data_IF_422808021113
#
_entry.id   IF_422808021113
#
_cell.length_a   1.000
_cell.length_b   1.000
_cell.length_c   1.000
_cell.angle_alpha   90.00
_cell.angle_beta   90.00
_cell.angle_gamma   90.00
#
_symmetry.space_group_name_H-M   'P 1'
#
loop_
_entity.id
_entity.type
_entity.pdbx_description
1 polymer ?
#
# COMPACT_ATOMS: atom_id res chain seq x y z
N UNK A 1 37.52 2.57 17.29
CA UNK A 1 37.04 1.72 17.52
C UNK A 1 37.24 0.50 17.00
N UNK A 2 37.47 0.01 17.87
CA UNK A 2 37.98 -1.85 17.27
C UNK A 2 37.03 -1.96 16.09
N UNK A 3 36.91 -2.45 14.73
CA UNK A 3 36.62 -3.53 14.06
C UNK A 3 36.11 -4.46 14.39
N UNK A 4 34.77 -4.95 13.93
CA UNK A 4 34.42 -6.33 14.94
C UNK A 4 34.95 -7.46 13.68
N UNK A 5 35.78 -8.00 13.95
CA UNK A 5 36.06 -8.77 12.70
C UNK A 5 35.22 -9.98 12.90
N UNK A 6 34.39 -10.37 12.41
CA UNK A 6 33.10 -11.18 11.89
C UNK A 6 34.10 -12.61 11.25
N UNK A 7 33.75 -13.98 11.73
CA UNK A 7 34.66 -14.59 11.54
C UNK A 7 34.00 -15.18 10.01
N UNK A 8 34.54 -16.09 9.16
CA UNK A 8 33.78 -16.62 7.83
C UNK A 8 32.38 -17.82 8.55
N UNK A 9 32.73 -17.93 9.44
CA UNK A 9 31.59 -19.08 10.35
C UNK A 9 30.47 -17.92 10.61
N UNK A 10 30.80 -16.93 11.19
CA UNK A 10 29.51 -15.14 11.11
C UNK A 10 28.23 -15.44 10.46
N UNK A 11 29.67 -15.24 9.23
CA UNK A 11 28.79 -14.88 7.82
C UNK A 11 28.14 -15.53 7.39
N UNK A 12 28.32 -17.13 7.47
CA UNK A 12 27.14 -18.37 7.21
C UNK A 12 26.40 -18.47 8.05
N UNK A 13 25.45 -17.64 8.14
CA UNK A 13 24.26 -17.58 8.74
C UNK A 13 23.01 -17.87 8.09
N UNK A 14 21.99 -19.48 8.26
CA UNK A 14 20.95 -19.55 7.54
C UNK A 14 19.81 -19.56 8.23
N UNK A 15 19.06 -18.89 8.38
CA UNK A 15 17.70 -19.52 9.33
C UNK A 15 16.96 -20.47 8.73
N UNK A 16 16.56 -20.95 9.70
CA UNK A 16 15.48 -22.29 9.70
C UNK A 16 14.24 -21.95 9.87
N UNK A 17 13.47 -22.16 9.04
CA UNK A 17 11.82 -21.54 9.24
C UNK A 17 11.48 -22.44 9.79
N UNK A 18 11.20 -22.93 11.13
CA UNK A 18 11.12 -23.96 12.19
C UNK A 18 9.63 -23.84 11.81
N UNK A 19 8.99 -24.90 12.48
CA UNK A 19 7.36 -25.50 12.35
C UNK A 19 7.02 -25.04 12.55
N UNK A 20 6.91 -24.53 14.05
CA UNK A 20 5.99 -23.06 14.83
C UNK A 20 5.96 -21.86 14.10
N UNK A 21 6.62 -21.62 13.27
CA UNK A 21 6.41 -20.07 12.35
C UNK A 21 5.76 -20.05 11.19
N UNK A 22 5.49 -21.78 10.54
CA UNK A 22 4.88 -21.99 9.50
C UNK A 22 3.26 -22.07 10.28
N UNK A 23 3.90 -22.82 11.30
CA UNK A 23 1.64 -23.13 12.08
C UNK A 23 1.40 -21.56 12.39
N UNK A 24 2.07 -20.59 12.80
CA UNK A 24 1.60 -19.28 12.76
C UNK A 24 1.08 -18.92 11.34
N UNK A 25 1.96 -18.71 10.60
CA UNK A 25 1.25 -18.80 9.39
C UNK A 25 -0.18 -19.16 8.76
N UNK A 26 -0.09 -20.52 8.44
CA UNK A 26 -0.96 -21.43 8.54
C UNK A 26 -2.30 -21.30 9.39
N UNK A 27 -2.24 -20.89 11.09
CA UNK A 27 -3.14 -20.65 11.52
C UNK A 27 -3.93 -18.93 11.26
N UNK A 28 -3.03 -18.20 11.10
CA UNK A 28 -3.35 -16.84 10.09
C UNK A 28 -4.40 -17.06 9.11
N UNK A 29 -3.83 -17.70 8.17
CA UNK A 29 -4.49 -18.41 6.77
C UNK A 29 -6.28 -18.65 7.18
N UNK A 30 -6.18 -19.82 8.12
CA UNK A 30 -6.98 -20.39 8.47
C UNK A 30 -8.04 -19.62 9.55
N UNK A 31 -7.61 -19.02 10.10
CA UNK A 31 -8.45 -17.88 10.61
C UNK A 31 -9.02 -16.67 9.95
N UNK A 32 -8.37 -15.91 8.87
CA UNK A 32 -8.46 -15.06 7.87
C UNK A 32 -9.82 -16.01 6.72
N UNK A 33 -9.94 -17.39 6.47
CA UNK A 33 -10.51 -17.99 6.09
C UNK A 33 -11.75 -17.77 6.67
N UNK A 34 -11.70 -18.19 8.20
CA UNK A 34 -12.84 -18.42 9.03
C UNK A 34 -13.79 -17.24 9.03
N UNK A 35 -13.00 -16.17 9.02
CA UNK A 35 -13.98 -14.40 9.51
C UNK A 35 -14.48 -14.19 7.94
N UNK A 36 -13.78 -14.70 7.09
CA UNK A 36 -14.12 -13.85 6.04
C UNK A 36 -15.62 -14.73 5.28
N UNK A 37 -15.14 -16.44 6.02
CA UNK A 37 -16.61 -16.99 5.59
C UNK A 37 -17.84 -16.64 6.72
N UNK A 38 -17.96 -16.05 8.04
CA UNK A 38 -18.58 -15.58 8.63
C UNK A 38 -19.07 -14.40 8.99
N UNK A 39 -17.93 -13.64 8.32
CA UNK A 39 -18.83 -11.95 7.71
C UNK A 39 -19.41 -12.73 6.33
N UNK A 40 -19.56 -12.94 5.48
CA UNK A 40 -20.30 -13.54 4.42
C UNK A 40 -21.67 -13.56 4.82
N UNK A 41 -21.38 -14.82 6.03
CA UNK A 41 -22.93 -15.56 6.24
C UNK A 41 -23.60 -14.32 7.07
N UNK A 42 -23.61 -13.44 8.17
CA UNK A 42 -23.64 -12.70 9.14
C UNK A 42 -23.65 -11.19 8.83
N UNK A 43 -22.87 -10.96 7.72
CA UNK A 43 -23.33 -9.44 6.85
C UNK A 43 -23.79 -9.31 5.95
N UNK A 44 -24.90 -10.07 6.11
CA UNK A 44 -26.24 -9.91 5.44
C UNK A 44 -27.27 -9.62 6.46
N UNK A 45 -27.32 -9.47 7.44
CA UNK A 45 -28.45 -9.63 8.32
C UNK A 45 -28.96 -7.82 8.72
N UNK A 46 -28.10 -6.97 8.63
CA UNK A 46 -28.80 -5.42 8.97
C UNK A 46 -29.09 -5.33 8.04
N UNK A 47 -30.12 -5.60 6.31
CA UNK A 47 -30.72 -4.79 5.55
C UNK A 47 -31.86 -4.88 5.53
N UNK A 48 -32.70 -5.82 6.84
CA UNK A 48 -34.03 -6.53 6.78
C UNK A 48 -34.85 -5.86 7.85
N UNK A 49 -34.66 -4.49 8.80
CA UNK A 49 -35.43 -4.25 9.61
C UNK A 49 -36.20 -2.78 9.22
N UNK A 50 -36.25 -2.44 8.00
CA UNK A 50 -37.43 -1.12 7.94
C UNK A 50 -38.60 -1.88 7.78
N UNK A 51 -39.23 -2.27 8.60
CA UNK A 51 -40.44 -2.36 7.91
C UNK A 51 -41.61 -1.30 7.18
N UNK A 52 -42.31 -1.52 6.50
CA UNK A 52 -43.12 -1.10 5.69
C UNK A 52 -44.18 0.01 6.68
N UNK A 53 -43.80 1.04 7.30
CA UNK A 53 -44.84 2.37 7.46
C UNK A 53 -44.81 2.84 6.38
N UNK A 54 -46.03 3.02 5.89
CA UNK A 54 -46.44 3.84 5.12
C UNK A 54 -47.32 4.91 5.66
N UNK A 55 -46.46 6.24 6.21
CA UNK A 55 -46.69 7.67 6.16
C UNK A 55 -46.93 8.40 5.53
N UNK A 56 -47.74 9.02 4.49
CA UNK A 56 -46.98 10.22 3.97
C UNK A 56 -46.77 11.31 4.70
N UNK A 57 -46.02 11.51 4.49
CA UNK A 57 -45.28 13.31 5.24
C UNK A 57 -44.24 13.38 3.83
N UNK A 58 -44.89 13.89 3.10
CA UNK A 58 -43.82 14.79 2.22
C UNK A 58 -43.40 16.10 2.74
N UNK A 59 -42.13 15.34 3.19
CA UNK A 59 -41.47 16.88 3.53
C UNK A 59 -40.57 17.19 2.40
N UNK A 60 -41.00 18.60 2.43
CA UNK A 60 -40.16 19.31 1.15
C UNK A 60 -39.04 19.65 1.97
N UNK A 61 -38.11 19.63 1.11
CA UNK A 61 -36.91 19.59 1.13
C UNK A 61 -36.42 20.79 0.80
N UNK A 62 -36.29 21.91 2.03
CA UNK A 62 -36.00 22.56 1.87
C UNK A 62 -34.23 22.73 1.63
N UNK A 63 -33.55 23.39 0.14
CA UNK A 63 -32.18 23.32 -0.31
C UNK A 63 -31.99 24.03 -0.02
N UNK A 64 -31.09 24.71 1.22
CA UNK A 64 -30.46 25.07 2.10
C UNK A 64 -29.12 26.20 1.19
N UNK A 65 -29.64 27.47 0.43
CA UNK A 65 -28.59 28.02 -0.66
C UNK A 65 -27.42 28.29 0.30
N UNK A 66 -26.38 27.83 0.39
CA UNK A 66 -24.95 27.93 1.42
C UNK A 66 -23.96 28.44 0.04
N UNK A 67 -24.12 29.45 -1.52
CA UNK A 67 -23.30 30.05 -1.62
C UNK A 67 -23.92 31.32 -2.25
N UNK A 68 -24.30 32.41 -1.40
CA UNK A 68 -24.66 33.90 -2.15
C UNK A 68 -23.51 34.01 -3.03
N UNK A 69 -23.73 34.26 -4.53
CA UNK A 69 -22.78 34.85 -5.19
C UNK A 69 -23.80 36.11 -5.82
N UNK A 70 -22.91 37.09 -6.15
CA UNK A 70 -24.24 38.02 -6.43
C UNK A 70 -24.86 38.29 -7.63
N UNK A 71 -26.18 39.02 -7.36
CA UNK A 71 -26.88 38.95 -8.57
C UNK A 71 -26.47 39.83 -10.13
N UNK A 72 -26.85 39.17 -10.75
CA UNK A 72 -26.71 39.95 -12.15
C UNK A 72 -28.09 39.31 -12.96
N UNK A 73 -28.83 40.27 -13.53
CA UNK A 73 -30.23 39.89 -14.46
C UNK A 73 -30.14 39.00 -15.41
N UNK A 74 -31.14 38.16 -15.63
CA UNK A 74 -32.12 37.51 -16.07
C UNK A 74 -31.74 37.61 -17.60
N UNK A 75 -31.80 36.33 -18.51
CA UNK A 75 -31.64 36.10 -19.86
C UNK A 75 -31.83 34.56 -20.20
N UNK A 76 -33.59 34.80 -20.41
CA UNK A 76 -33.76 33.30 -20.08
C UNK A 76 -33.13 31.75 -21.18
N UNK A 77 -32.87 30.99 -20.67
CA UNK A 77 -32.57 29.95 -21.93
C UNK A 77 -33.21 29.34 -21.05
N UNK A 78 -33.60 27.60 -21.57
CA UNK A 78 -34.62 26.74 -21.08
C UNK A 78 -33.52 26.08 -20.49
N UNK A 79 -34.34 25.58 -18.95
CA UNK A 79 -34.22 24.08 -18.52
C UNK A 79 -33.87 22.79 -18.77
N UNK A 80 -32.72 22.57 -19.60
CA UNK A 80 -32.31 21.67 -19.94
C UNK A 80 -32.37 20.43 -18.24
N UNK A 81 -33.10 19.65 -17.77
CA UNK A 81 -32.70 18.87 -16.63
C UNK A 81 -31.81 17.95 -16.72
N UNK A 82 -30.60 17.90 -16.57
CA UNK A 82 -29.52 17.35 -15.93
C UNK A 82 -29.89 16.43 -14.63
N UNK A 83 -30.84 15.51 -14.87
CA UNK A 83 -31.17 14.59 -14.39
C UNK A 83 -30.01 13.45 -14.43
N UNK A 84 -28.93 13.41 -13.89
CA UNK A 84 -28.15 12.35 -13.86
C UNK A 84 -28.24 11.48 -12.89
N UNK A 85 -28.93 10.96 -12.83
CA UNK A 85 -29.32 10.07 -11.97
C UNK A 85 -28.38 9.10 -11.65
N UNK A 86 -27.12 9.12 -10.77
CA UNK A 86 -26.06 8.12 -9.93
C UNK A 86 -26.53 7.05 -9.65
N UNK A 87 -26.58 6.18 -10.68
CA UNK A 87 -27.81 4.74 -10.50
C UNK A 87 -26.17 4.40 -9.74
N UNK A 88 -26.21 4.48 -8.11
CA UNK A 88 -25.26 4.01 -7.30
C UNK A 88 -25.48 2.54 -7.53
N UNK A 89 -24.82 1.89 -7.72
CA UNK A 89 -25.15 -0.03 -7.55
C UNK A 89 -24.78 0.06 -6.04
N UNK A 90 -26.27 -0.75 -5.07
CA UNK A 90 -26.06 -0.84 -3.76
C UNK A 90 -24.98 -1.53 -3.81
N UNK A 91 -24.28 -1.24 -2.76
CA UNK A 91 -23.21 -1.98 -2.37
C UNK A 91 -23.50 -3.62 -1.56
N UNK A 92 -23.14 -4.50 -2.55
CA UNK A 92 -23.43 -5.59 -1.81
C UNK A 92 -22.28 -6.63 -0.85
N UNK A 93 -22.45 -7.44 -0.09
CA UNK A 93 -21.69 -8.20 0.92
C UNK A 93 -20.58 -9.16 -0.02
N UNK A 94 -20.65 -9.11 -1.37
CA UNK A 94 -19.84 -9.67 -2.75
C UNK A 94 -18.79 -8.63 -3.04
N UNK A 95 -19.38 -7.61 -3.19
CA UNK A 95 -18.74 -6.13 -3.46
C UNK A 95 -17.44 -5.60 -2.48
N UNK A 96 -18.16 -5.95 -1.37
CA UNK A 96 -17.33 -5.88 0.46
C UNK A 96 -16.26 -6.73 -0.32
N UNK A 97 -16.58 -8.03 -0.66
CA UNK A 97 -14.65 -9.03 -0.27
C UNK A 97 -14.90 -8.77 -1.64
N UNK A 98 -14.81 -8.41 -3.07
CA UNK A 98 -14.35 -8.03 -3.93
C UNK A 98 -13.27 -6.64 -3.35
N UNK A 99 -14.05 -5.76 -3.25
CA UNK A 99 -12.85 -4.81 -2.51
C UNK A 99 -12.27 -4.57 -1.80
N UNK A 100 -12.31 -5.57 -0.40
CA UNK A 100 -11.30 -6.12 0.35
C UNK A 100 -9.80 -7.15 -0.20
N UNK A 101 -10.67 -7.59 -1.16
CA UNK A 101 -9.19 -8.62 -2.00
C UNK A 101 -8.56 -7.60 -2.96
N UNK A 102 -8.99 -6.47 -3.23
CA UNK A 102 -8.29 -5.65 -3.68
C UNK A 102 -7.48 -4.76 -2.56
N UNK A 103 -8.13 -4.33 -1.91
CA UNK A 103 -7.15 -3.42 -0.71
C UNK A 103 -6.34 -4.51 0.31
N UNK A 104 -6.39 -5.71 0.05
CA UNK A 104 -5.64 -6.59 0.56
C UNK A 104 -4.59 -6.85 -0.19
N UNK A 105 -4.56 -7.29 -1.53
CA UNK A 105 -3.73 -7.81 -2.28
C UNK A 105 -2.78 -6.20 -2.72
N UNK A 106 -3.76 -5.10 -2.72
CA UNK A 106 -3.03 -3.82 -3.38
C UNK A 106 -1.57 -4.06 -1.80
N UNK A 107 -1.70 -3.74 -0.69
CA UNK A 107 -1.27 -3.23 0.74
C UNK A 107 -0.14 -4.19 0.39
N UNK A 108 -0.29 -5.50 0.35
CA UNK A 108 1.34 -6.58 0.49
C UNK A 108 2.12 -6.34 -0.66
N UNK A 109 1.20 -6.44 -2.07
CA UNK A 109 2.21 -6.40 -3.05
C UNK A 109 2.58 -5.17 -3.09
N UNK A 110 2.15 -4.21 -2.04
CA UNK A 110 2.62 -2.09 -2.83
C UNK A 110 4.10 -3.08 -1.45
N UNK A 111 4.34 -2.85 -0.48
CA UNK A 111 5.04 -3.68 0.42
C UNK A 111 6.33 -4.40 -0.52
N UNK A 112 5.96 -5.26 -1.21
CA UNK A 112 6.92 -5.98 -1.75
C UNK A 112 7.16 -5.25 -2.97
N UNK A 113 6.54 -4.21 -3.97
CA UNK A 113 7.50 -3.54 -4.96
C UNK A 113 8.42 -2.44 -4.36
N UNK A 114 7.65 -1.69 -3.14
CA UNK A 114 8.75 -1.01 -2.16
C UNK A 114 9.59 -1.73 -1.69
N UNK A 115 10.26 -2.84 -1.54
CA UNK A 115 11.29 -3.31 -1.37
C UNK A 115 11.86 -3.65 -2.09
N UNK A 116 11.29 -3.76 -3.25
CA UNK A 116 12.15 -3.71 -4.45
C UNK A 116 12.69 -2.57 -5.17
N UNK A 117 12.30 -1.48 -5.05
CA UNK A 117 12.47 -0.33 -5.64
C UNK A 117 13.91 0.38 -4.23
N UNK A 118 13.98 0.02 -3.50
CA UNK A 118 14.85 0.20 -2.22
C UNK A 118 15.91 -0.62 -2.40
N UNK A 119 15.99 -1.96 -2.76
CA UNK A 119 16.71 -2.44 -3.57
C UNK A 119 17.81 -2.01 -4.77
N UNK A 120 16.76 -1.63 -5.61
CA UNK A 120 17.24 -1.03 -6.90
C UNK A 120 17.96 0.57 -6.75
N UNK A 121 17.44 1.05 -6.02
CA UNK A 121 17.87 2.80 -5.87
C UNK A 121 19.24 2.55 -4.89
N UNK A 122 19.56 1.90 -4.13
CA UNK A 122 20.37 1.26 -3.49
C UNK A 122 21.51 1.06 -4.27
N UNK A 123 21.20 0.02 -5.41
CA UNK A 123 22.38 -0.85 -6.27
C UNK A 123 22.81 0.85 -7.05
N UNK A 124 21.29 1.40 -7.89
CA UNK A 124 21.85 2.23 -8.37
C UNK A 124 23.26 3.55 -8.12
N UNK A 125 22.73 3.80 -6.50
CA UNK A 125 23.36 4.79 -5.77
C UNK A 125 24.69 4.24 -5.19
N UNK A 126 25.17 2.79 -5.65
CA UNK A 126 26.59 2.46 -4.77
C UNK A 126 26.34 2.34 -3.20
N UNK A 127 25.41 2.35 -2.69
CA UNK A 127 25.38 2.50 -1.61
C UNK A 127 25.69 0.97 -0.80
N UNK A 128 26.77 0.99 0.39
CA UNK A 128 27.38 0.01 0.53
C UNK A 128 25.96 -0.48 2.07
N UNK A 129 25.91 0.16 3.20
CA UNK A 129 25.70 0.32 4.27
C UNK A 129 24.15 -0.91 4.28
N UNK A 130 23.71 -0.90 3.07
CA UNK A 130 22.02 -1.90 3.25
C UNK A 130 22.48 -3.11 2.89
N UNK A 131 23.76 -3.85 2.52
CA UNK A 131 24.24 -5.31 2.16
C UNK A 131 23.93 -5.97 3.26
N UNK A 132 23.95 -5.45 4.80
CA UNK A 132 24.03 -6.48 6.08
C UNK A 132 22.04 -6.93 6.44
N UNK A 133 21.28 -6.16 5.46
CA UNK A 133 19.68 -6.13 5.52
C UNK A 133 19.36 -6.16 4.06
N UNK A 134 19.91 -6.88 3.02
CA UNK A 134 19.60 -7.22 2.01
C UNK A 134 18.53 -8.20 1.53
N UNK A 135 19.43 -9.30 2.05
CA UNK A 135 18.67 -10.72 2.09
C UNK A 135 17.07 -10.53 2.12
N UNK A 136 17.08 -9.83 3.63
CA UNK A 136 15.32 -9.68 4.04
C UNK A 136 14.45 -8.90 3.11
N UNK A 137 14.97 -7.60 2.64
CA UNK A 137 14.58 -6.64 1.00
C UNK A 137 14.19 -8.16 0.24
N UNK A 138 15.29 -8.48 -0.59
CA UNK A 138 15.12 -9.28 -1.19
C UNK A 138 14.24 -10.84 -1.06
N UNK A 139 14.00 -11.35 0.02
CA UNK A 139 12.76 -12.11 0.61
C UNK A 139 11.37 -11.74 0.17
N UNK A 140 11.71 -10.01 0.70
CA UNK A 140 10.03 -9.81 0.66
C UNK A 140 9.62 -9.45 -0.92
N UNK A 141 10.45 -9.03 -1.84
CA UNK A 141 10.12 -9.06 -2.89
C UNK A 141 9.63 -10.26 -3.59
N UNK A 142 10.04 -11.56 -3.16
CA UNK A 142 9.21 -13.12 -3.72
C UNK A 142 7.60 -12.84 -3.06
N UNK A 143 7.11 -11.92 -2.32
CA UNK A 143 5.58 -12.00 -2.76
C UNK A 143 5.18 -11.24 -3.43
N UNK A 144 5.77 -10.60 -4.76
CA UNK A 144 5.34 -10.24 -5.61
C UNK A 144 4.11 -11.17 -6.63
N UNK A 145 4.84 -12.34 -6.71
CA UNK A 145 4.12 -13.40 -7.81
C UNK A 145 2.39 -13.83 -6.75
N UNK A 146 2.88 -14.02 -5.49
CA UNK A 146 1.31 -14.31 -5.16
C UNK A 146 0.43 -13.04 -5.00
N UNK A 147 0.83 -11.41 -4.62
CA UNK A 147 0.17 -10.27 -4.62
C UNK A 147 -0.38 -10.26 -6.16
N UNK A 148 0.25 -10.61 -7.53
CA UNK A 148 0.01 -9.98 -8.79
C UNK A 148 -1.01 -11.42 -9.00
N UNK A 149 -1.01 -12.63 -8.26
CA UNK A 149 -2.25 -13.83 -8.80
C UNK A 149 -3.52 -13.22 -7.61
N UNK A 150 -3.43 -12.58 -6.75
CA UNK A 150 -4.49 -12.21 -6.26
C UNK A 150 -5.18 -11.17 -6.76
N UNK A 151 -4.42 -9.92 -7.63
CA UNK A 151 -4.94 -8.66 -7.85
C UNK A 151 -5.43 -9.59 -9.23
N UNK A 152 -4.93 -10.17 -10.05
CA UNK A 152 -5.44 -11.09 -10.97
C UNK A 152 -6.89 -11.78 -10.94
N UNK A 153 -7.35 -12.29 -9.71
CA UNK A 153 -8.85 -12.23 -9.26
C UNK A 153 -9.91 -10.96 -9.26
N UNK A 154 -9.24 -10.17 -8.78
CA UNK A 154 -9.97 -8.83 -8.82
C UNK A 154 -10.41 -8.83 -10.09
N UNK A 155 -9.53 -9.07 -11.15
CA UNK A 155 -10.00 -8.67 -12.81
C UNK A 155 -11.53 -9.47 -13.33
N UNK A 156 -11.91 -10.49 -12.55
CA UNK A 156 -12.76 -11.28 -13.41
C UNK A 156 -13.98 -11.00 -12.21
N UNK A 157 -13.55 -9.89 -11.21
CA UNK A 157 -15.33 -9.49 -10.77
C UNK A 157 -14.64 -7.97 -11.10
N UNK A 158 -14.18 -7.18 -11.86
CA UNK A 158 -14.11 -5.82 -11.69
C UNK A 158 -15.12 -4.83 -12.16
N UNK A 159 -16.14 -5.49 -12.69
CA UNK A 159 -17.59 -5.26 -13.12
C UNK A 159 -18.37 -4.71 -11.60
N UNK A 160 -17.61 -5.38 -10.45
CA UNK A 160 -18.43 -4.83 -9.13
C UNK A 160 -18.06 -3.40 -8.52
N UNK A 161 -16.53 -3.34 -9.10
CA UNK A 161 -15.42 -2.34 -8.12
C UNK A 161 -15.64 -1.06 -8.78
N UNK A 162 -15.67 -1.05 -10.84
CA UNK A 162 -15.49 -0.09 -11.34
C UNK A 162 -16.28 0.45 -11.76
N UNK A 163 -17.00 1.41 -12.07
CA UNK A 163 -18.32 1.61 -12.66
C UNK A 163 -17.90 1.94 -14.12
N UNK A 164 -16.77 2.50 -14.39
CA UNK A 164 -16.55 2.68 -15.99
C UNK A 164 -16.08 1.13 -17.00
N UNK A 165 -16.35 0.23 -16.31
CA UNK A 165 -16.59 -1.13 -16.69
C UNK A 165 -17.85 -1.37 -17.12
N UNK A 166 -18.62 -0.79 -16.66
CA UNK A 166 -20.31 -1.19 -16.47
C UNK A 166 -21.46 -0.28 -17.22
N UNK A 167 -20.49 1.22 -16.49
CA UNK A 167 -21.57 2.20 -17.56
C UNK A 167 -21.56 2.04 -19.15
N UNK A 168 -22.88 2.12 -19.88
CA UNK A 168 -23.02 1.67 -21.21
C UNK A 168 -22.20 2.93 -21.67
N UNK A 169 -21.69 3.39 -23.41
CA UNK A 169 -21.10 4.31 -23.74
C UNK A 169 -22.87 5.28 -24.23
N UNK A 170 -22.40 6.71 -23.85
CA UNK A 170 -23.23 7.77 -24.21
C UNK A 170 -23.77 7.89 -22.95
N UNK A 171 -23.71 7.18 -21.91
CA UNK A 171 -24.15 7.40 -20.62
C UNK A 171 -23.40 8.37 -19.94
N UNK A 172 -22.36 8.71 -19.63
CA UNK A 172 -21.57 10.02 -19.01
C UNK A 172 -20.50 10.17 -20.25
N UNK A 173 -20.42 12.12 -19.88
CA UNK A 173 -19.30 12.06 -20.94
C UNK A 173 -17.63 12.23 -20.66
N UNK A 174 -18.05 12.26 -19.05
CA UNK A 174 -16.50 12.39 -18.52
C UNK A 174 -15.65 10.86 -18.58
N UNK A 175 -16.46 9.94 -18.59
CA UNK A 175 -16.01 8.57 -18.79
C UNK A 175 -16.06 7.89 -20.47
N UNK A 176 -16.97 8.59 -20.82
CA UNK A 176 -16.74 8.50 -22.48
C UNK A 176 -16.01 9.09 -22.61
N UNK A 177 -15.04 10.37 -22.26
CA UNK A 177 -13.55 10.94 -22.91
C UNK A 177 -12.61 10.41 -22.22
N UNK A 178 -12.81 9.32 -21.32
CA UNK A 178 -11.50 8.71 -20.93
C UNK A 178 -11.61 7.32 -21.48
N UNK A 179 -12.51 6.94 -22.61
CA UNK A 179 -12.77 5.63 -22.87
C UNK A 179 -11.98 4.96 -23.57
N UNK A 180 -10.89 5.79 -24.24
CA UNK A 180 -9.60 5.87 -25.02
C UNK A 180 -8.66 5.05 -23.90
N UNK A 181 -8.43 5.46 -22.65
CA UNK A 181 -7.42 4.98 -21.54
C UNK A 181 -8.10 4.32 -20.90
N UNK A 182 -9.32 4.23 -19.92
CA UNK A 182 -9.64 3.26 -19.29
C UNK A 182 -10.62 2.38 -20.09
N UNK A 183 -10.62 1.33 -20.77
CA UNK A 183 -11.03 0.10 -21.16
C UNK A 183 -10.34 -0.76 -21.04
N UNK A 184 -11.34 -1.86 -20.79
CA UNK A 184 -11.01 -3.42 -20.14
C UNK A 184 -9.28 -4.14 -20.79
N UNK A 185 -9.73 -4.37 -22.25
CA UNK A 185 -8.27 -4.82 -22.57
C UNK A 185 -6.93 -4.03 -22.26
N UNK A 186 -7.02 -3.23 -22.72
CA UNK A 186 -6.21 -1.99 -22.50
C UNK A 186 -5.52 -2.17 -21.49
N UNK A 187 -6.41 -1.81 -20.03
CA UNK A 187 -5.84 -1.57 -18.41
C UNK A 187 -5.36 -3.26 -18.06
N UNK A 188 -6.15 -3.98 -18.86
CA UNK A 188 -4.77 -5.46 -18.95
C UNK A 188 -3.96 -5.72 -18.96
N UNK A 189 -3.77 -5.26 -20.25
CA UNK A 189 -2.17 -4.79 -20.76
C UNK A 189 -1.43 -4.51 -20.12
N UNK A 190 -1.57 -3.19 -19.52
CA UNK A 190 -0.72 -2.19 -18.52
C UNK A 190 -0.51 -2.92 -17.84
N UNK A 191 -1.62 -3.65 -16.96
CA UNK A 191 -1.22 -4.26 -15.67
C UNK A 191 -0.53 -5.72 -15.90
N UNK A 192 -0.41 -6.49 -16.81
CA UNK A 192 0.24 -7.17 -16.98
C UNK A 192 1.62 -6.92 -17.68
N UNK A 193 1.66 -6.12 -18.04
CA UNK A 193 3.39 -5.31 -18.07
C UNK A 193 4.03 -4.70 -17.18
N UNK A 194 3.07 -4.42 -16.10
CA UNK A 194 3.69 -3.77 -14.84
C UNK A 194 4.09 -4.98 -13.49
N UNK A 195 3.17 -5.55 -13.72
CA UNK A 195 3.29 -6.86 -12.79
C UNK A 195 4.40 -7.79 -13.17
N UNK A 196 4.42 -8.01 -14.03
CA UNK A 196 5.03 -8.81 -15.22
C UNK A 196 6.61 -8.58 -15.15
N UNK A 197 6.69 -7.29 -15.30
CA UNK A 197 8.36 -6.17 -14.94
C UNK A 197 8.94 -6.58 -13.73
N UNK A 198 7.95 -6.04 -12.75
CA UNK A 198 8.37 -6.01 -11.48
C UNK A 198 8.81 -7.46 -10.42
N UNK A 199 7.83 -8.28 -11.49
CA UNK A 199 7.79 -10.01 -10.96
C UNK A 199 9.28 -10.73 -11.00
N UNK A 200 9.42 -10.26 -12.63
CA UNK A 200 10.69 -10.63 -12.95
C UNK A 200 12.42 -9.67 -12.87
N UNK A 201 11.54 -8.44 -12.88
CA UNK A 201 13.27 -7.80 -12.12
C UNK A 201 13.58 -8.39 -10.68
N UNK A 202 12.29 -8.86 -9.94
CA UNK A 202 12.53 -9.16 -8.64
C UNK A 202 13.31 -10.27 -8.13
N UNK A 203 12.81 -11.62 -9.45
CA UNK A 203 13.36 -12.92 -9.58
C UNK A 203 14.93 -12.55 -9.85
N UNK A 204 15.26 -11.66 -11.47
CA UNK A 204 16.33 -11.37 -11.54
C UNK A 204 17.45 -11.26 -10.40
N UNK A 205 17.00 -9.92 -10.22
CA UNK A 205 17.94 -8.97 -8.58
C UNK A 205 18.23 -10.58 -8.01
N UNK A 206 17.72 -11.02 -7.48
CA UNK A 206 17.37 -12.04 -6.19
C UNK A 206 18.72 -13.55 -6.85
N UNK A 207 18.42 -13.63 -8.01
CA UNK A 207 18.76 -14.91 -8.81
C UNK A 207 20.57 -14.60 -8.79
N UNK A 208 20.64 -13.20 -9.64
CA UNK A 208 22.17 -12.36 -9.68
C UNK A 208 22.63 -12.52 -8.34
N UNK A 209 22.09 -12.24 -7.47
CA UNK A 209 22.48 -11.98 -5.76
C UNK A 209 23.34 -13.19 -5.48
N UNK A 210 22.01 -14.63 -5.71
CA UNK A 210 22.58 -16.12 -5.31
C UNK A 210 23.87 -16.27 -6.14
N UNK A 211 23.93 -16.20 -7.25
CA UNK A 211 24.58 -16.42 -8.09
C UNK A 211 26.49 -15.51 -7.72
N UNK A 212 26.20 -14.29 -7.57
CA UNK A 212 27.26 -13.65 -6.75
C UNK A 212 27.72 -14.40 -5.59
N UNK A 213 26.87 -15.22 -4.63
CA UNK A 213 27.59 -15.73 -3.59
C UNK A 213 28.44 -17.24 -3.93
N UNK A 214 28.09 -17.48 -5.17
CA UNK A 214 28.83 -18.74 -5.72
C UNK A 214 29.93 -18.91 -6.13
N UNK A 215 29.60 -17.47 -7.33
CA UNK A 215 30.92 -17.17 -8.25
C UNK A 215 31.90 -16.51 -7.75
N UNK A 216 31.24 -14.94 -7.11
CA UNK A 216 32.17 -13.68 -6.87
C UNK A 216 32.31 -13.03 -7.84
N UNK A 217 33.19 -12.06 -7.83
CA UNK A 217 33.64 -11.29 -8.70
C UNK A 217 32.51 -10.26 -9.07
N UNK A 218 32.78 -9.53 -10.09
CA UNK A 218 32.21 -8.35 -10.45
C UNK A 218 31.02 -8.79 -11.76
N UNK A 219 30.97 -9.94 -12.21
CA UNK A 219 29.84 -9.97 -13.38
C UNK A 219 28.70 -9.79 -12.75
N UNK A 220 28.07 -10.56 -12.03
CA UNK A 220 26.77 -10.54 -11.76
C UNK A 220 26.37 -9.23 -10.36
N UNK A 221 27.44 -8.52 -10.13
CA UNK A 221 27.08 -7.55 -9.43
C UNK A 221 26.92 -5.97 -10.73
N UNK A 222 27.47 -6.25 -11.85
CA UNK A 222 27.46 -4.88 -12.94
C UNK A 222 25.91 -5.63 -14.07
N UNK A 223 25.64 -6.86 -13.59
CA UNK A 223 24.31 -6.83 -14.36
C UNK A 223 23.00 -7.04 -13.72
N UNK A 224 23.11 -6.73 -12.43
CA UNK A 224 22.05 -6.29 -11.11
C UNK A 224 22.36 -4.47 -11.36
N UNK A 225 23.32 -3.71 -11.52
CA UNK A 225 23.63 -2.82 -11.29
C UNK A 225 22.47 -2.40 -12.99
N UNK A 226 22.54 -2.64 -13.87
CA UNK A 226 22.18 -2.53 -15.11
C UNK A 226 20.76 -2.75 -15.27
N UNK A 227 20.05 -3.92 -14.52
CA UNK A 227 18.56 -3.92 -14.71
C UNK A 227 18.13 -3.08 -13.24
N UNK A 228 18.65 -3.06 -11.84
CA UNK A 228 18.45 -1.80 -11.62
C UNK A 228 17.69 -0.25 -12.12
N UNK A 229 18.99 0.13 -13.11
CA UNK A 229 19.17 1.48 -13.57
C UNK A 229 17.45 1.15 -14.27
N UNK A 230 17.87 0.43 -15.51
CA UNK A 230 16.14 0.23 -16.01
C UNK A 230 14.84 0.17 -15.26
N UNK A 231 15.06 -0.79 -13.91
CA UNK A 231 14.25 -0.88 -13.24
C UNK A 231 13.48 0.85 -12.49
N UNK A 232 14.38 1.66 -12.00
CA UNK A 232 14.25 2.91 -11.48
C UNK A 232 13.39 3.68 -12.30
N UNK A 233 14.16 3.52 -13.50
CA UNK A 233 12.65 4.62 -14.90
C UNK A 233 11.56 4.05 -15.26
N UNK A 234 11.62 2.67 -15.77
CA UNK A 234 10.54 1.85 -15.15
C UNK A 234 9.29 2.39 -14.06
N UNK A 235 9.79 1.99 -13.34
CA UNK A 235 9.32 1.85 -12.25
C UNK A 235 8.76 3.23 -11.85
N UNK A 236 9.30 4.48 -12.09
CA UNK A 236 8.93 5.81 -11.89
C UNK A 236 7.46 5.95 -12.69
N UNK A 237 7.48 5.78 -14.37
CA UNK A 237 6.50 5.42 -15.15
C UNK A 237 5.03 4.08 -14.72
N UNK A 238 5.93 3.13 -14.17
CA UNK A 238 4.75 1.90 -14.48
C UNK A 238 4.03 2.20 -13.00
N UNK A 239 4.22 2.98 -11.73
CA UNK A 239 4.19 2.80 -10.57
C UNK A 239 2.95 4.35 -10.70
N UNK A 240 3.32 5.13 -11.42
CA UNK A 240 2.53 6.46 -11.10
C UNK A 240 1.33 5.94 -12.20
N UNK A 241 1.12 4.63 -13.13
CA UNK A 241 0.38 4.59 -14.21
C UNK A 241 -1.01 3.46 -13.61
N UNK A 242 -0.44 2.42 -12.52
CA UNK A 242 -0.60 1.91 -11.39
C UNK A 242 -1.33 2.47 -10.68
N UNK A 243 -1.16 3.47 -9.75
CA UNK A 243 -1.91 4.29 -8.62
C UNK A 243 -3.18 4.85 -9.60
N UNK A 244 -3.28 5.20 -10.75
CA UNK A 244 -4.64 5.43 -11.63
C UNK A 244 -5.28 4.37 -12.17
N UNK A 245 -4.60 3.43 -12.75
CA UNK A 245 -5.68 2.29 -13.11
C UNK A 245 -6.02 1.35 -12.12
N UNK A 246 -5.56 1.42 -11.00
CA UNK A 246 -5.73 0.11 -9.58
C UNK A 246 -6.68 0.58 -8.62
N UNK A 247 -6.33 2.11 -8.20
CA UNK A 247 -6.92 3.00 -7.22
C UNK A 247 -7.63 3.95 -7.05
N UNK A 248 -7.32 5.27 -8.61
CA UNK A 248 -7.95 6.32 -8.98
C UNK A 248 -8.94 6.32 -9.55
N UNK A 249 -8.88 4.86 -10.54
CA UNK A 249 -9.83 4.64 -11.39
C UNK A 249 -11.37 3.83 -10.69
N UNK A 250 -11.56 4.02 -9.46
CA UNK A 250 -12.79 3.38 -9.14
C UNK A 250 -13.48 4.91 -8.49
N UNK A 251 -12.82 6.45 -9.02
CA UNK A 251 -13.40 7.24 -8.71
C UNK A 251 -13.12 8.18 -10.22
N UNK A 252 -13.69 7.70 -10.87
CA UNK A 252 -13.58 7.79 -12.27
C UNK A 252 -13.36 9.42 -12.99
N UNK A 253 -14.41 10.15 -11.59
CA UNK A 253 -14.70 11.62 -12.07
C UNK A 253 -13.96 12.36 -11.97
N UNK A 254 -12.92 11.88 -10.55
CA UNK A 254 -11.94 12.62 -9.89
C UNK A 254 -10.56 12.46 -10.20
N UNK A 255 -10.06 13.78 -10.24
CA UNK A 255 -8.51 13.50 -10.74
C UNK A 255 -7.60 14.18 -9.78
N UNK A 256 -6.29 13.65 -9.65
CA UNK A 256 -5.00 14.16 -9.08
C UNK A 256 -3.84 14.31 -9.64
N UNK A 257 -3.10 14.82 -9.98
CA UNK A 257 -1.50 14.33 -10.63
C UNK A 257 -0.48 13.97 -9.60
N UNK A 258 -0.74 14.55 -8.37
CA UNK A 258 0.36 13.92 -7.17
C UNK A 258 0.18 12.90 -6.41
N UNK A 259 -1.60 12.28 -6.70
CA UNK A 259 -1.81 10.92 -5.88
C UNK A 259 -0.64 10.16 -5.93
N UNK A 260 -0.28 9.17 -7.47
CA UNK A 260 0.61 8.72 -7.21
C UNK A 260 2.09 8.71 -6.11
N UNK A 261 2.50 9.51 -6.02
CA UNK A 261 3.76 10.44 -4.86
C UNK A 261 3.07 10.10 -3.81
N UNK A 262 1.86 10.14 -3.22
CA UNK A 262 0.93 10.08 -2.16
C UNK A 262 1.35 8.74 -2.06
N UNK A 263 0.48 7.66 -2.83
CA UNK A 263 0.80 6.46 -2.76
C UNK A 263 2.38 5.65 -2.23
N UNK A 264 3.24 6.01 -3.52
CA UNK A 264 4.36 5.76 -3.15
C UNK A 264 5.08 6.24 -1.77
N UNK A 265 5.00 7.22 -1.51
CA UNK A 265 5.43 7.40 -0.04
C UNK A 265 4.87 6.40 0.84
N UNK A 266 3.50 6.02 1.42
CA UNK A 266 3.38 5.19 2.13
C UNK A 266 3.68 3.41 1.83
N UNK A 267 3.75 3.24 0.48
CA UNK A 267 4.62 2.31 0.29
C UNK A 267 5.75 2.00 0.51
N UNK A 268 6.66 3.04 0.93
CA UNK A 268 7.96 3.28 1.15
C UNK A 268 8.04 3.36 2.78
N UNK A 269 6.84 3.94 3.88
CA UNK A 269 6.63 3.64 5.02
C UNK A 269 6.69 2.33 5.20
N UNK A 270 5.74 1.64 5.04
CA UNK A 270 5.77 0.14 4.59
C UNK A 270 6.49 -0.61 4.02
N UNK A 271 7.23 -0.78 3.67
CA UNK A 271 8.32 -1.52 3.12
C UNK A 271 9.70 -1.04 4.08
N UNK A 272 9.90 -0.14 4.36
CA UNK A 272 11.28 0.27 5.07
C UNK A 272 10.48 -0.28 6.97
N UNK A 273 9.82 -0.04 7.49
CA UNK A 273 8.98 -0.66 8.57
C UNK A 273 9.32 -2.60 8.31
N UNK A 274 8.81 -3.22 7.13
CA UNK A 274 8.88 -4.55 6.95
C UNK A 274 10.05 -4.93 7.39
N UNK A 275 10.70 -3.87 6.54
CA UNK A 275 12.55 -5.18 6.29
C UNK A 275 12.90 -4.52 7.95
N UNK A 276 12.91 -3.53 8.53
CA UNK A 276 13.21 -2.96 10.00
C UNK A 276 12.39 -4.26 11.12
N UNK A 277 11.31 -5.11 10.77
CA UNK A 277 10.91 -5.94 11.71
C UNK A 277 11.42 -7.15 11.26
N UNK A 278 10.99 -7.38 10.07
CA UNK A 278 11.59 -8.87 9.70
C UNK A 278 13.51 -8.79 10.29
N UNK A 279 14.41 -8.06 9.72
CA UNK A 279 15.35 -7.86 10.51
C UNK A 279 15.38 -8.10 11.74
N UNK A 280 15.14 -7.24 12.43
CA UNK A 280 14.62 -7.13 14.24
C UNK A 280 14.30 -8.29 14.67
N UNK A 281 13.32 -9.15 14.03
CA UNK A 281 13.28 -10.27 14.68
C UNK A 281 13.91 -11.61 14.47
N UNK A 282 15.20 -11.45 13.40
CA UNK A 282 15.80 -12.15 12.83
C UNK A 282 17.15 -12.44 13.94
N UNK A 283 17.05 -11.28 14.74
CA UNK A 283 17.87 -10.25 15.22
C UNK A 283 18.09 -10.89 16.61
N UNK A 284 16.95 -10.95 16.88
CA UNK A 284 16.92 -11.44 18.47
C UNK A 284 16.22 -12.91 18.61
N UNK A 285 16.15 -14.00 17.55
CA UNK A 285 15.97 -15.35 17.50
C UNK A 285 17.61 -15.96 17.12
N UNK A 286 18.79 -14.50 17.01
CA UNK A 286 20.29 -15.32 17.55
C UNK A 286 20.48 -15.27 15.73
N UNK A 287 20.00 -14.42 14.80
CA UNK A 287 20.26 -14.58 13.37
C UNK A 287 21.05 -12.85 13.04
N UNK A 288 21.80 -12.71 12.21
CA UNK A 288 21.82 -11.69 11.72
C UNK A 288 22.91 -10.65 12.87
N UNK A 289 23.64 -11.18 13.20
CA UNK A 289 24.36 -10.54 14.65
C UNK A 289 25.65 -9.29 14.18
N UNK A 290 25.81 -9.63 12.97
CA UNK A 290 26.55 -8.21 12.08
C UNK A 290 26.30 -7.19 12.02
N UNK A 291 24.40 -6.79 12.01
CA UNK A 291 23.00 -6.06 12.01
C UNK A 291 23.53 -5.16 13.17
N UNK A 292 24.33 -4.27 13.04
CA UNK A 292 24.41 -3.41 14.19
C UNK A 292 22.95 -1.89 14.64
N UNK A 293 23.80 -0.94 15.44
CA UNK A 293 21.94 0.01 15.62
C UNK A 293 22.66 1.10 14.34
N UNK A 294 23.53 1.14 13.62
CA UNK A 294 23.69 1.67 12.15
C UNK A 294 22.99 1.56 11.49
N UNK A 295 22.34 0.18 10.67
CA UNK A 295 21.76 -0.13 10.47
C UNK A 295 20.16 0.06 10.23
N UNK A 296 19.89 -0.08 11.69
CA UNK A 296 18.50 0.01 12.14
C UNK A 296 17.92 1.53 12.59
N UNK A 297 18.91 2.64 12.57
CA UNK A 297 19.20 4.01 12.99
C UNK A 297 18.36 4.59 11.07
N UNK A 298 19.11 3.85 10.45
CA UNK A 298 19.27 4.34 8.67
C UNK A 298 18.05 3.98 8.27
N UNK A 299 17.55 2.68 8.65
CA UNK A 299 16.15 2.12 8.56
C UNK A 299 14.74 2.79 9.41
N UNK A 300 15.13 3.49 10.31
CA UNK A 300 14.67 4.81 10.95
C UNK A 300 14.41 5.72 10.84
N UNK A 301 15.49 5.41 10.26
CA UNK A 301 15.73 7.69 9.49
C UNK A 301 14.62 7.49 8.03
N UNK A 302 14.63 6.60 7.24
CA UNK A 302 13.87 6.18 6.16
C UNK A 302 12.30 6.13 6.50
N UNK A 303 12.22 5.72 7.44
CA UNK A 303 10.43 5.10 8.05
C UNK A 303 10.13 7.19 8.42
N UNK A 304 10.75 7.22 9.07
CA UNK A 304 10.65 8.57 9.52
C UNK A 304 10.78 10.07 8.33
N UNK A 305 11.38 9.88 7.58
CA UNK A 305 11.33 10.62 6.91
C UNK A 305 10.27 10.39 5.75
N UNK A 306 10.17 9.44 5.26
CA UNK A 306 8.82 9.07 4.25
C UNK A 306 7.74 9.53 5.32
N UNK A 307 7.48 9.13 6.50
CA UNK A 307 6.37 9.56 7.13
C UNK A 307 6.28 11.15 6.99
N UNK A 308 7.01 11.96 7.31
CA UNK A 308 6.86 13.36 7.17
C UNK A 308 6.77 13.79 5.94
N UNK A 309 7.27 12.97 4.47
CA UNK A 309 7.01 13.14 3.18
C UNK A 309 5.66 12.55 2.86
N UNK A 310 4.95 11.84 3.43
CA UNK A 310 3.58 11.07 3.01
C UNK A 310 2.58 12.25 4.05
N UNK A 311 2.87 12.91 4.49
CA UNK A 311 2.15 14.15 5.62
C UNK A 311 1.98 14.92 4.68
N UNK A 312 3.44 15.54 4.33
CA UNK A 312 3.65 16.64 3.55
C UNK A 312 2.68 16.45 1.88
N UNK A 313 2.90 15.57 1.38
CA UNK A 313 2.12 15.03 -0.04
C UNK A 313 -0.15 15.17 0.44
N UNK A 314 0.14 14.59 1.32
CA UNK A 314 -1.12 14.18 1.88
C UNK A 314 -1.76 16.12 2.22
N UNK A 315 -1.37 16.60 3.01
CA UNK A 315 -1.65 17.55 3.19
C UNK A 315 -1.76 18.90 2.09
N UNK A 316 -0.54 18.18 1.63
CA UNK A 316 -0.28 19.68 -0.17
C UNK A 316 -1.56 19.07 -1.10
N UNK A 317 -1.90 17.86 -1.15
CA UNK A 317 -3.22 17.76 -2.08
C UNK A 317 -4.35 18.46 -1.46
N UNK A 318 -4.98 17.76 -0.08
CA UNK A 318 -5.95 18.38 0.48
C UNK A 318 -6.20 19.70 0.47
N UNK A 319 -5.03 21.08 1.01
CA UNK A 319 -4.77 22.05 0.55
C UNK A 319 -4.86 22.86 -0.89
N UNK A 320 -4.32 22.16 -1.52
CA UNK A 320 -4.75 23.23 -3.26
C UNK A 320 -5.91 22.51 -3.39
N UNK A 321 -6.65 21.66 -3.20
CA UNK A 321 -8.36 21.07 -3.27
C UNK A 321 -8.90 22.27 -2.63
N UNK A 322 -8.90 22.30 -1.24
CA UNK A 322 -9.32 23.40 -0.47
C UNK A 322 -9.23 24.32 -0.97
N UNK A 323 -8.32 25.17 -1.14
CA UNK A 323 -7.91 26.37 -1.67
C UNK A 323 -8.42 26.78 -2.78
N UNK A 324 -8.91 25.51 -3.97
CA UNK A 324 -8.97 26.04 -5.36
C UNK A 324 -10.18 26.06 -5.30
N UNK A 325 -10.72 25.32 -4.57
CA UNK A 325 -12.58 25.53 -4.23
C UNK A 325 -13.47 24.94 -5.25
N UNK A 326 -13.03 23.89 -6.43
CA UNK A 326 -13.51 23.33 -7.71
C UNK A 326 -14.51 22.18 -7.26
N UNK A 327 -15.64 22.33 -7.88
CA UNK A 327 -16.97 21.36 -6.97
C UNK A 327 -15.82 19.93 -7.24
N UNK A 328 -15.68 19.79 -8.62
CA UNK A 328 -15.49 18.80 -9.50
C UNK A 328 -14.29 18.49 -8.77
N UNK A 329 -12.82 19.01 -7.68
CA UNK A 329 -12.08 18.54 -7.40
C UNK A 329 -12.06 17.72 -6.22
N UNK A 330 -12.92 18.36 -5.35
CA UNK A 330 -13.87 18.94 -3.95
C UNK A 330 -14.27 17.87 -3.78
N UNK A 331 -15.03 16.89 -4.51
CA UNK A 331 -15.84 15.48 -4.42
C UNK A 331 -15.43 14.27 -3.48
N UNK A 332 -13.93 14.50 -3.62
CA UNK A 332 -13.41 13.40 -3.67
C UNK A 332 -13.16 13.28 -1.48
N UNK A 333 -13.05 14.50 -1.44
CA UNK A 333 -12.94 14.93 0.22
C UNK A 333 -14.11 15.14 1.03
N UNK A 334 -15.43 15.43 -0.03
CA UNK A 334 -16.03 15.26 0.65
C UNK A 334 -16.78 14.24 0.73
N UNK A 335 -16.72 13.16 0.22
CA UNK A 335 -17.16 11.96 0.43
C UNK A 335 -16.38 11.17 1.61
N UNK A 336 -15.30 11.73 2.31
CA UNK A 336 -14.56 11.39 3.15
C UNK A 336 -14.44 12.14 4.51
N UNK A 337 -14.86 13.08 4.73
CA UNK A 337 -14.86 14.70 5.93
C UNK A 337 -16.34 14.88 6.20
N UNK A 338 -17.21 15.06 5.26
CA UNK A 338 -18.59 16.01 5.42
C UNK A 338 -19.48 15.11 6.59
N UNK A 339 -19.50 15.64 7.21
CA UNK A 339 -20.69 15.20 8.70
C UNK A 339 -21.75 15.01 8.36
N UNK A 340 -22.28 15.87 7.40
CA UNK A 340 -24.08 15.95 7.42
C UNK A 340 -24.24 15.18 6.41
N UNK A 341 -23.84 14.42 5.83
CA UNK A 341 -24.44 13.12 4.95
C UNK A 341 -24.25 12.36 5.63
N UNK A 342 -25.49 11.08 5.88
CA UNK A 342 -25.71 10.43 6.95
C UNK A 342 -24.67 9.04 6.24
N UNK A 343 -24.80 8.94 4.88
CA UNK A 343 -23.87 7.81 4.84
C UNK A 343 -22.47 8.09 4.48
N UNK A 344 -21.62 8.81 4.70
CA UNK A 344 -20.25 9.18 4.63
C UNK A 344 -19.71 9.42 6.02
N UNK A 345 -20.92 10.02 7.13
CA UNK A 345 -20.32 10.05 8.64
C UNK A 345 -18.93 8.96 8.93
N UNK A 346 -19.23 7.75 8.42
CA UNK A 346 -18.69 6.83 9.28
C UNK A 346 -16.74 6.86 8.44
N UNK A 347 -16.89 7.82 7.89
CA UNK A 347 -15.23 8.22 7.46
C UNK A 347 -14.92 8.95 7.85
N UNK A 348 -15.46 10.17 8.44
CA UNK A 348 -14.85 11.50 8.90
C UNK A 348 -13.63 11.36 9.98
N UNK A 349 -14.55 10.16 11.10
CA UNK A 349 -13.30 10.29 11.97
C UNK A 349 -11.71 9.45 11.92
N UNK A 350 -12.59 8.11 10.64
CA UNK A 350 -11.04 7.90 10.11
C UNK A 350 -10.23 8.92 9.25
N UNK A 351 -10.93 9.83 8.43
CA UNK A 351 -10.32 10.44 7.75
C UNK A 351 -9.13 11.51 8.52
N UNK A 352 -9.27 12.11 9.81
CA UNK A 352 -8.73 12.90 10.31
C UNK A 352 -7.70 11.97 11.46
N UNK A 353 -7.85 10.52 11.58
CA UNK A 353 -7.21 9.70 12.89
C UNK A 353 -6.46 9.38 11.62
N UNK A 354 -6.36 9.20 10.57
CA UNK A 354 -5.24 8.80 9.44
C UNK A 354 -3.91 9.66 9.87
N UNK A 355 -3.53 10.90 9.74
CA UNK A 355 -2.92 11.90 10.36
C UNK A 355 -1.95 11.62 11.50
N UNK A 356 -3.18 11.20 12.36
CA UNK A 356 -2.52 11.22 13.81
C UNK A 356 -1.73 10.00 13.40
N UNK A 357 -2.11 8.56 12.81
CA UNK A 357 -1.93 7.21 12.73
C UNK A 357 -0.31 7.33 12.23
N UNK A 358 -0.56 7.73 10.95
CA UNK A 358 0.71 8.25 9.96
C UNK A 358 1.75 8.85 10.02
N UNK A 359 1.63 10.36 10.83
CA UNK A 359 2.67 11.74 10.70
C UNK A 359 2.61 11.46 12.28
N UNK A 360 1.60 12.31 13.29
CA UNK A 360 1.60 12.52 14.60
C UNK A 360 2.58 11.70 15.16
N UNK A 361 1.97 10.34 15.01
CA UNK A 361 2.67 9.07 15.98
C UNK A 361 3.83 9.14 15.53
N UNK A 362 4.30 8.55 14.21
CA UNK A 362 5.67 8.78 14.13
C UNK A 362 6.86 9.79 14.70
N UNK A 363 5.97 10.85 14.13
CA UNK A 363 6.84 12.09 14.09
C UNK A 363 7.68 12.20 15.53
N UNK A 364 6.55 12.31 16.70
CA UNK A 364 6.32 12.37 18.06
C UNK A 364 7.68 11.42 18.70
N UNK A 365 7.65 10.40 18.05
CA UNK A 365 8.07 9.30 18.62
C UNK A 365 9.31 8.64 17.74
N UNK A 366 9.40 8.44 16.94
CA UNK A 366 10.64 8.79 16.20
C UNK A 366 11.50 9.70 15.97
N UNK A 367 11.56 11.43 16.53
CA UNK A 367 12.01 11.80 16.44
C UNK A 367 13.41 11.70 17.19
N UNK A 368 13.55 11.40 18.07
CA UNK A 368 14.86 11.12 18.55
C UNK A 368 15.75 9.66 17.98
N UNK A 369 17.00 9.75 18.25
CA UNK A 369 18.06 9.15 17.58
C UNK A 369 17.76 7.96 17.85
N UNK A 370 17.62 7.98 19.60
CA UNK A 370 17.56 6.59 20.42
C UNK A 370 16.15 5.34 20.07
N UNK A 371 15.16 6.46 19.76
CA UNK A 371 14.35 5.55 19.52
C UNK A 371 13.70 5.04 18.16
N UNK A 372 14.65 5.15 17.17
CA UNK A 372 14.71 4.79 16.20
C UNK A 372 15.58 3.68 16.05
N UNK A 373 16.33 3.20 16.81
CA UNK A 373 17.22 2.13 16.93
C UNK A 373 16.98 0.94 18.01
N UNK A 374 16.31 1.07 19.07
CA UNK A 374 14.97 0.54 20.24
C UNK A 374 14.21 -0.18 19.53
N UNK A 375 14.41 -1.32 19.57
CA UNK A 375 13.26 -2.33 18.96
C UNK A 375 11.59 -2.05 19.82
N UNK A 376 12.21 -1.66 21.37
CA UNK A 376 11.00 -1.68 22.14
C UNK A 376 10.33 -0.71 22.32
N UNK A 377 10.96 0.67 21.33
CA UNK A 377 10.02 2.36 21.02
C UNK A 377 9.46 1.79 19.43
N UNK A 378 10.48 1.45 18.84
CA UNK A 378 10.20 1.39 17.48
C UNK A 378 9.01 -0.05 17.33
N UNK A 379 8.81 -1.03 17.93
CA UNK A 379 8.04 -2.13 17.24
C UNK A 379 6.67 -1.60 17.55
N UNK A 380 6.10 -0.79 18.56
CA UNK A 380 4.47 -0.02 18.79
C UNK A 380 4.33 0.60 17.57
N UNK A 381 5.08 1.75 17.56
CA UNK A 381 5.16 2.48 16.36
C UNK A 381 4.92 1.93 14.69
N UNK A 382 6.02 1.09 14.71
CA UNK A 382 5.72 0.36 13.42
C UNK A 382 4.00 -0.41 13.14
N UNK A 383 3.59 -0.95 14.25
CA UNK A 383 2.35 -1.40 14.41
C UNK A 383 1.36 -0.95 13.77
N UNK A 384 1.65 0.37 14.68
CA UNK A 384 0.51 1.33 14.23
C UNK A 384 0.75 1.76 13.18
N UNK A 385 1.87 2.12 12.62
CA UNK A 385 1.54 2.85 11.08
C UNK A 385 1.59 1.91 10.19
N UNK A 386 2.11 0.48 10.23
CA UNK A 386 1.60 -0.27 9.08
C UNK A 386 -0.02 -0.77 9.17
N UNK A 387 -0.77 -0.69 10.15
CA UNK A 387 -2.26 -0.32 10.22
C UNK A 387 -2.91 0.67 9.84
N UNK A 388 -1.91 2.06 10.23
CA UNK A 388 -2.51 3.07 9.34
C UNK A 388 -2.28 3.19 8.04
N UNK A 389 -0.98 2.85 7.50
CA UNK A 389 -1.17 2.43 5.89
C UNK A 389 -1.84 1.28 4.92
N UNK A 390 -2.56 0.55 5.95
CA UNK A 390 -3.49 -0.33 5.98
C UNK A 390 -4.81 0.84 5.42
N UNK A 391 -5.20 1.53 6.39
CA UNK A 391 -6.27 1.91 6.79
C UNK A 391 -6.34 3.26 5.67
N UNK A 392 -5.02 3.94 5.29
CA UNK A 392 -5.36 4.76 4.39
C UNK A 392 -5.79 4.37 2.86
N UNK A 393 -4.90 2.85 2.54
CA UNK A 393 -5.39 2.09 1.40
C UNK A 393 -6.66 2.13 1.48
N UNK A 394 -7.31 1.75 2.53
CA UNK A 394 -8.94 1.51 2.81
C UNK A 394 -10.24 2.92 2.71
N UNK A 395 -9.34 4.12 3.43
CA UNK A 395 -10.04 5.54 2.77
C UNK A 395 -9.92 6.02 1.33
N UNK A 396 -8.78 5.33 0.52
CA UNK A 396 -9.15 5.46 -0.88
C UNK A 396 -9.61 4.26 -1.51
N UNK A 397 -9.93 3.21 -0.81
CA UNK A 397 -10.39 2.43 -1.91
C UNK A 397 -12.37 2.20 -1.77
N UNK A 398 -12.01 2.01 -0.50
CA UNK A 398 -13.75 2.02 -0.03
C UNK A 398 -14.87 2.89 -0.34
N UNK A 399 -14.55 4.24 -0.35
CA UNK A 399 -15.51 4.90 -0.97
C UNK A 399 -16.24 5.21 -2.02
N UNK A 400 -15.17 4.87 -3.26
CA UNK A 400 -15.02 4.55 -4.59
C UNK A 400 -15.76 3.53 -4.58
N UNK A 401 -15.65 2.21 -4.05
CA UNK A 401 -16.37 1.18 -4.53
C UNK A 401 -17.15 0.66 -3.62
N UNK A 402 -17.67 1.18 -2.49
CA UNK A 402 -18.57 0.54 -1.57
C UNK A 402 -19.95 1.77 -1.18
N UNK A 403 -19.50 3.10 -1.81
CA UNK A 403 -19.89 4.51 -1.36
C UNK A 403 -20.07 4.35 0.47
N UNK A 404 -21.53 3.66 0.82
CA UNK A 404 -21.01 3.78 2.19
C UNK A 404 -19.82 3.18 3.03
N UNK A 405 -20.07 3.82 4.34
CA UNK A 405 -18.87 2.82 5.39
C UNK A 405 -18.78 1.69 5.94
N UNK A 406 -18.80 0.72 5.53
CA UNK A 406 -18.82 -0.74 5.71
C UNK A 406 -18.30 -1.20 7.37
N UNK A 407 -17.61 -0.43 8.03
CA UNK A 407 -16.60 -0.48 8.87
C UNK A 407 -15.74 -1.31 8.75
N UNK A 408 -14.74 -1.68 9.76
CA UNK A 408 -14.23 -2.72 9.71
C UNK A 408 -14.71 -3.88 10.49
N UNK A 409 -14.61 -4.81 10.11
CA UNK A 409 -15.34 -5.83 10.33
C UNK A 409 -14.88 -7.56 10.11
N UNK A 410 -15.63 -8.47 10.23
CA UNK A 410 -15.25 -9.77 10.01
C UNK A 410 -14.39 -9.97 8.76
N UNK A 411 -14.89 -9.08 7.83
CA UNK A 411 -14.37 -9.67 6.44
C UNK A 411 -12.82 -8.68 6.41
N UNK A 412 -12.60 -7.81 6.94
CA UNK A 412 -11.73 -6.68 6.70
C UNK A 412 -10.65 -7.46 7.39
N UNK A 413 -10.65 -7.68 8.83
CA UNK A 413 -9.63 -8.88 9.40
C UNK A 413 -9.48 -9.90 8.66
N UNK A 414 -10.34 -10.41 8.45
CA UNK A 414 -10.42 -11.72 7.68
C UNK A 414 -9.12 -11.81 6.64
N UNK A 415 -9.53 -10.88 5.34
CA UNK A 415 -8.70 -10.67 4.61
C UNK A 415 -6.98 -10.20 4.87
N UNK A 416 -6.92 -9.12 6.22
CA UNK A 416 -5.86 -8.63 6.08
C UNK A 416 -4.89 -10.15 7.09
N UNK A 417 -5.56 -10.97 7.79
CA UNK A 417 -5.41 -12.17 8.75
C UNK A 417 -4.60 -13.12 7.16
N UNK A 418 -5.31 -12.73 6.13
CA UNK A 418 -4.96 -14.27 5.63
C UNK A 418 -3.69 -14.23 4.48
N UNK A 419 -3.96 -12.54 4.01
CA UNK A 419 -2.58 -12.11 3.21
C UNK A 419 -1.47 -12.05 4.31
N UNK A 420 -1.62 -11.64 5.51
CA UNK A 420 -0.67 -11.60 6.60
C UNK A 420 0.27 -12.90 7.05
N UNK A 421 -0.69 -14.14 6.38
CA UNK A 421 -0.42 -15.58 6.99
C UNK A 421 0.56 -15.87 5.71
N UNK A 422 0.08 -15.70 4.30
CA UNK A 422 0.47 -15.59 3.42
C UNK A 422 1.73 -14.89 3.35
N UNK A 423 1.79 -13.64 3.22
CA UNK A 423 3.16 -13.15 3.19
C UNK A 423 4.24 -13.37 4.22
N UNK A 424 3.79 -13.75 5.47
CA UNK A 424 4.78 -14.22 6.72
C UNK A 424 5.27 -15.40 5.73
N UNK A 425 4.56 -16.91 5.32
CA UNK A 425 5.01 -18.01 4.84
C UNK A 425 5.81 -17.53 3.54
N UNK A 426 5.46 -16.88 2.42
CA UNK A 426 6.90 -16.85 1.54
C UNK A 426 7.27 -15.73 1.87
N UNK A 427 7.50 -15.30 2.84
CA UNK A 427 9.23 -14.49 3.10
C UNK A 427 9.70 -14.98 3.66
N UNK A 428 9.24 -15.81 4.82
CA UNK A 428 10.25 -16.69 5.76
C UNK A 428 10.95 -17.78 5.20
N UNK A 429 10.02 -18.66 4.13
CA UNK A 429 10.84 -19.62 3.36
C UNK A 429 11.38 -19.26 2.74
N UNK A 430 11.43 -17.79 1.83
CA UNK A 430 12.53 -17.51 1.02
C UNK A 430 13.72 -17.21 1.90
N UNK A 431 13.75 -16.93 3.05
CA UNK A 431 14.78 -16.30 3.86
C UNK A 431 15.75 -17.62 4.19
N UNK A 432 15.01 -19.02 3.96
CA UNK A 432 15.46 -20.09 4.98
C UNK A 432 15.85 -20.78 3.42
N UNK A 433 16.30 -20.00 3.04
CA UNK A 433 17.17 -21.17 1.02
C UNK A 433 17.70 -20.43 0.78
N UNK A 434 18.58 -19.03 1.58
CA UNK A 434 19.81 -18.81 1.55
C UNK A 434 20.42 -18.37 2.61
N UNK A 435 21.73 -18.10 3.01
CA UNK A 435 22.83 -17.33 3.64
C UNK A 435 21.88 -15.84 3.72
N UNK A 436 21.63 -15.60 4.92
CA UNK A 436 21.26 -13.97 5.81
C UNK A 436 21.94 -13.09 5.17
N UNK A 437 23.14 -12.96 5.16
CA UNK A 437 24.07 -11.97 4.36
C UNK A 437 24.81 -12.65 2.88
N UNK A 438 24.97 -11.79 2.06
CA UNK A 438 25.28 -11.95 0.54
C UNK A 438 26.65 -12.12 0.62
N UNK A 439 27.74 -13.41 1.08
CA UNK A 439 29.03 -13.40 1.15
C UNK A 439 30.27 -12.87 0.60
N UNK A 440 29.57 -13.11 -0.63
CA UNK A 440 31.17 -12.43 -1.64
C UNK A 440 30.46 -10.78 -2.30
N UNK A 441 29.82 -10.46 -1.73
CA UNK A 441 29.45 -8.66 -2.23
C UNK A 441 30.24 -8.34 -1.87
N UNK A 442 30.77 -7.27 -3.16
CA UNK A 442 32.09 -6.59 -2.67
C UNK A 442 32.08 -5.18 -1.92
N UNK A 443 30.63 -4.55 -1.56
CA UNK A 443 30.36 -4.11 -0.48
C UNK A 443 30.34 -4.27 1.00
N UNK A 444 30.06 -5.74 1.29
CA UNK A 444 29.73 -6.47 2.42
C UNK A 444 30.69 -5.82 3.53
N UNK A 445 32.41 -5.53 3.43
CA UNK A 445 33.02 -4.99 4.09
C UNK A 445 32.41 -3.90 4.87
N UNK A 446 32.37 -2.64 3.56
CA UNK A 446 31.67 -1.48 4.13
C UNK A 446 30.48 -1.65 5.09
N UNK A 447 29.82 -2.77 4.79
CA UNK A 447 28.15 -2.56 5.57
C UNK A 447 28.69 -3.05 6.84
N UNK A 448 29.27 -4.12 7.19
CA UNK A 448 29.74 -4.70 8.45
C UNK A 448 30.41 -3.51 9.17
N UNK A 449 31.15 -2.60 8.68
CA UNK A 449 31.71 -1.65 9.39
C UNK A 449 31.21 -0.18 9.31
N UNK A 450 29.49 -0.29 9.01
CA UNK A 450 28.57 0.76 8.92
C UNK A 450 28.46 1.46 10.29
N UNK A 451 28.70 2.75 9.83
CA UNK A 451 28.40 3.59 11.14
C UNK A 451 28.13 4.98 11.02
N UNK A 452 27.00 5.18 11.74
CA UNK A 452 26.49 6.92 11.12
C UNK A 452 26.59 7.67 12.06
N UNK A 453 28.41 8.04 11.87
CA UNK A 453 28.93 8.94 12.79
C UNK A 453 29.24 8.96 14.02
N UNK A 454 30.02 8.94 14.94
CA UNK A 454 30.27 8.85 16.44
C UNK A 454 29.83 10.23 16.99
N UNK A 455 28.21 10.07 17.79
CA UNK A 455 28.67 10.47 18.97
C UNK A 455 27.54 10.55 20.14
#
# INVERSE_FOLDING_TARGET
MASAHFSPEDLNDRFEFKQRFKNIAFGLIGIGVVLIVLGGLFGGSSSDSHGDDHGDHAVKTEQSDVYAVADEPDQGHGEEEHGGGHHHKEATTFTRIVSNLLLCGLYFLTIGVGALFFLAIHKVGNAGWHIAVRRVAEAITQYLPFGVIALGLVIFFMGEIYEWVVIPEGSDAIIDAKRGYLNVPFWIIRSVIFFGVWTLVAIYIRRQSLLQDQEGGLTHFGREQKISAFFVVFFAISYSLFAVDWIKSLEPHWFSTIFFVYIFAGTMVSAMITIYLITAFLKEQGHMQYVNDAHFHDLGKYTFGFSIFWAYIWVAQYLLIWYSNIPEEGIYYVKRYRVEDSAYLGYSFWFYANLFINFITPFLVLMTRNNKRRLATFLPVAIVVLYGHWHDLYLMIMPGAMGENPGVGFIEVGFFALFAGIFIYVVFNSLSKANLVPTKHPYLEESLNHSTGAV
#
